data_IF_392720803463
#
_entry.id   IF_392720803463
#
_cell.length_a   1.000
_cell.length_b   1.000
_cell.length_c   1.000
_cell.angle_alpha   90.00
_cell.angle_beta   90.00
_cell.angle_gamma   90.00
#
_symmetry.space_group_name_H-M   'P 1'
#
loop_
_entity.id
_entity.type
_entity.pdbx_description
1 polymer ?
#
# COMPACT_ATOMS: atom_id res chain seq x y z
N UNK A 1 -56.53 9.19 29.38
CA UNK A 1 -55.69 10.15 30.54
C UNK A 1 -55.95 8.97 32.21
N UNK A 2 -54.81 9.13 33.48
CA UNK A 2 -54.03 8.36 33.20
C UNK A 2 -54.02 7.24 34.13
N UNK A 3 -52.74 6.97 34.66
CA UNK A 3 -52.69 6.81 36.26
C UNK A 3 -50.38 6.53 36.32
N UNK A 4 -50.22 7.25 36.53
CA UNK A 4 -48.49 7.31 36.87
C UNK A 4 -47.98 6.01 37.93
N UNK A 5 -46.71 5.26 37.36
CA UNK A 5 -46.17 5.07 38.47
C UNK A 5 -44.67 6.12 37.98
N UNK A 6 -44.23 6.09 39.15
CA UNK A 6 -42.80 7.04 39.04
C UNK A 6 -41.46 6.15 38.94
N UNK A 7 -40.76 7.34 37.87
CA UNK A 7 -39.84 6.53 37.74
C UNK A 7 -38.74 7.61 38.78
N UNK A 8 -38.28 6.37 39.87
CA UNK A 8 -36.92 6.85 41.08
C UNK A 8 -35.88 7.21 40.32
N UNK A 9 -35.60 8.59 40.24
CA UNK A 9 -34.20 8.81 40.33
C UNK A 9 -33.34 8.24 41.04
N UNK A 10 -32.39 7.10 40.51
CA UNK A 10 -31.28 6.98 41.31
C UNK A 10 -30.26 8.11 41.13
N UNK A 11 -29.96 8.87 42.00
CA UNK A 11 -29.06 9.97 41.83
C UNK A 11 -27.74 9.12 41.79
N UNK A 12 -27.38 8.67 41.10
CA UNK A 12 -25.59 8.41 40.83
C UNK A 12 -24.97 9.73 41.35
N UNK A 13 -24.60 10.28 42.37
CA UNK A 13 -23.85 11.18 42.64
C UNK A 13 -22.72 10.28 43.53
N UNK A 14 -21.62 10.08 43.26
CA UNK A 14 -20.22 9.51 43.90
C UNK A 14 -20.32 8.10 43.65
N UNK A 15 -19.80 8.05 42.26
CA UNK A 15 -18.94 7.09 41.86
C UNK A 15 -18.72 5.17 42.55
N UNK A 16 -19.43 4.90 43.55
CA UNK A 16 -19.48 3.35 43.82
C UNK A 16 -20.29 2.70 42.92
N UNK A 17 -19.61 1.42 41.93
CA UNK A 17 -20.49 0.39 41.76
C UNK A 17 -19.61 -0.86 42.49
N UNK A 18 -19.56 -1.23 43.67
CA UNK A 18 -19.56 -2.43 44.27
C UNK A 18 -20.10 -3.63 43.14
N UNK A 19 -19.34 -4.69 43.07
CA UNK A 19 -18.87 -5.55 42.19
C UNK A 19 -19.83 -6.53 41.77
N UNK A 20 -21.24 -6.44 41.89
CA UNK A 20 -22.43 -7.01 41.61
C UNK A 20 -23.48 -7.14 41.22
N UNK A 21 -23.91 -5.68 40.31
CA UNK A 21 -25.11 -5.70 39.75
C UNK A 21 -25.89 -4.50 38.49
N UNK A 22 -23.73 -4.42 38.03
CA UNK A 22 -24.44 -3.84 36.83
C UNK A 22 -24.72 -4.37 35.66
N UNK A 23 -25.76 -5.31 35.15
CA UNK A 23 -25.98 -5.77 33.44
C UNK A 23 -26.53 -5.36 32.63
N UNK A 24 -26.52 -3.71 32.61
CA UNK A 24 -26.83 -2.62 31.77
C UNK A 24 -26.49 -1.35 31.49
N UNK A 25 -24.96 -0.65 31.46
CA UNK A 25 -24.73 0.36 31.16
C UNK A 25 -24.08 0.22 30.30
N UNK A 26 -24.88 0.74 29.07
CA UNK A 26 -23.75 1.11 27.33
C UNK A 26 -22.99 2.12 27.80
N UNK A 27 -21.74 1.87 27.17
CA UNK A 27 -20.67 2.93 27.15
C UNK A 27 -20.31 4.26 26.26
N UNK A 28 -21.79 4.07 25.33
CA UNK A 28 -21.72 4.84 24.04
C UNK A 28 -22.52 6.31 24.28
N UNK A 29 -23.29 6.92 25.63
CA UNK A 29 -23.24 8.57 25.29
C UNK A 29 -23.46 9.27 26.81
N UNK A 30 -22.35 9.52 26.72
CA UNK A 30 -22.08 10.37 27.77
C UNK A 30 -21.31 11.93 27.20
N UNK A 31 -21.71 12.99 26.87
CA UNK A 31 -21.19 14.27 25.65
C UNK A 31 -20.78 15.28 27.33
N UNK A 32 -19.22 15.81 27.02
CA UNK A 32 -19.14 17.56 27.30
C UNK A 32 -20.38 18.25 28.08
N UNK A 33 -20.02 18.49 29.32
CA UNK A 33 -20.44 19.94 29.99
C UNK A 33 -19.28 19.62 30.92
N UNK A 34 -18.31 20.73 31.44
CA UNK A 34 -17.45 21.04 32.27
C UNK A 34 -18.46 21.44 33.57
N UNK A 35 -17.18 22.21 34.42
CA UNK A 35 -15.67 21.75 35.06
C UNK A 35 -15.47 21.52 36.63
N UNK A 36 -14.57 20.29 37.19
CA UNK A 36 -14.29 20.31 38.17
C UNK A 36 -13.52 19.74 38.59
N UNK A 37 -12.16 20.31 39.02
CA UNK A 37 -10.97 19.53 39.22
C UNK A 37 -11.01 17.74 39.15
N UNK A 38 -10.56 17.43 37.99
CA UNK A 38 -9.93 15.93 38.04
C UNK A 38 -8.49 16.17 38.41
N UNK A 39 -8.08 16.06 39.60
CA UNK A 39 -7.05 15.48 40.54
C UNK A 39 -6.81 14.29 38.96
N UNK A 40 -5.43 15.09 38.59
CA UNK A 40 -4.44 13.87 37.61
C UNK A 40 -4.34 12.97 38.73
N UNK A 41 -5.16 12.02 38.71
CA UNK A 41 -4.10 10.33 39.42
C UNK A 41 -3.00 10.48 38.25
N UNK A 42 -1.89 10.68 39.16
CA UNK A 42 -0.59 10.39 38.04
C UNK A 42 -0.33 9.00 38.17
N UNK A 43 -1.25 8.23 37.04
CA UNK A 43 -0.96 7.21 36.52
C UNK A 43 -0.47 7.21 35.59
N UNK A 44 0.99 7.44 35.14
CA UNK A 44 1.59 6.97 33.91
C UNK A 44 1.72 6.11 33.23
N UNK A 45 0.49 6.54 32.41
CA UNK A 45 0.34 5.74 31.16
C UNK A 45 1.80 5.95 30.34
N UNK A 46 2.32 5.08 30.23
CA UNK A 46 3.86 5.00 29.54
C UNK A 46 3.67 5.08 28.15
N UNK A 47 4.50 6.48 27.95
CA UNK A 47 4.08 6.58 26.04
C UNK A 47 4.08 5.64 25.36
N UNK A 48 4.34 4.32 25.36
CA UNK A 48 4.36 3.18 24.86
C UNK A 48 2.94 2.59 24.98
N UNK A 49 1.95 2.79 26.02
CA UNK A 49 0.13 2.50 26.05
C UNK A 49 -0.43 3.65 25.33
N UNK A 50 -0.01 4.44 24.99
CA UNK A 50 -0.47 5.46 24.07
C UNK A 50 -0.63 4.94 22.63
N UNK A 51 0.76 4.52 22.29
CA UNK A 51 1.49 4.11 21.18
C UNK A 51 0.30 2.80 20.52
N UNK A 52 0.50 1.83 21.73
CA UNK A 52 -0.11 0.46 21.22
C UNK A 52 -2.02 0.65 21.17
N UNK A 53 -2.43 2.07 22.20
CA UNK A 53 -3.61 2.25 21.95
C UNK A 53 -3.84 2.66 19.95
N UNK A 54 -2.98 3.27 19.96
CA UNK A 54 -3.06 4.99 18.62
C UNK A 54 -3.23 3.62 17.36
N UNK A 55 -2.42 2.89 17.40
CA UNK A 55 -1.82 1.41 15.74
C UNK A 55 -3.53 0.88 16.23
N UNK A 56 -4.00 0.79 17.38
CA UNK A 56 -5.62 -0.23 17.42
C UNK A 56 -6.52 0.57 16.55
N UNK A 57 -6.31 1.82 16.48
CA UNK A 57 -7.76 2.57 15.73
C UNK A 57 -7.62 2.77 14.19
N UNK A 58 -8.66 2.51 13.95
CA UNK A 58 -9.43 2.42 12.47
C UNK A 58 -8.49 3.92 11.85
N UNK A 59 -8.52 4.31 10.48
CA UNK A 59 -8.21 5.54 9.95
C UNK A 59 -8.84 6.83 10.04
N UNK A 60 -9.98 6.63 10.05
CA UNK A 60 -11.10 7.63 10.74
C UNK A 60 -10.94 7.89 12.31
N UNK A 61 -11.38 7.10 12.76
CA UNK A 61 -10.95 7.18 14.27
C UNK A 61 -9.69 8.70 14.52
N UNK A 62 -8.69 7.82 13.60
CA UNK A 62 -7.14 8.41 13.40
C UNK A 62 -7.42 10.08 13.41
N UNK A 63 -7.81 10.19 12.11
CA UNK A 63 -8.20 11.72 11.37
C UNK A 63 -9.03 12.15 12.28
N UNK A 64 -10.34 11.91 13.13
CA UNK A 64 -10.89 12.58 13.79
C UNK A 64 -9.77 13.27 15.05
N UNK A 65 -9.27 12.10 15.71
CA UNK A 65 -8.09 12.67 16.71
C UNK A 65 -7.17 13.40 16.57
N UNK A 66 -6.77 13.79 15.41
CA UNK A 66 -5.89 14.37 14.66
C UNK A 66 -6.56 16.09 14.59
N UNK A 67 -8.21 16.02 14.29
CA UNK A 67 -8.93 17.20 14.18
C UNK A 67 -8.87 17.92 15.70
N UNK A 68 -9.33 17.01 16.23
CA UNK A 68 -9.61 17.69 17.66
C UNK A 68 -8.33 17.71 18.57
N UNK A 69 -7.40 17.11 18.25
CA UNK A 69 -5.79 17.28 19.02
C UNK A 69 -5.48 18.95 18.56
N UNK A 70 -5.77 19.35 17.09
CA UNK A 70 -5.35 20.36 16.35
C UNK A 70 -6.17 21.76 17.38
N UNK A 71 -7.25 21.17 18.10
CA UNK A 71 -8.25 22.63 18.17
C UNK A 71 -8.18 22.82 20.12
N UNK A 72 -7.16 21.84 20.50
CA UNK A 72 -7.04 22.11 21.92
C UNK A 72 -6.10 23.40 22.80
N UNK A 73 -6.22 24.67 23.43
CA UNK A 73 -5.50 25.61 23.48
C UNK A 73 -4.83 25.29 25.45
N UNK A 74 -3.99 24.85 25.41
CA UNK A 74 -3.14 24.44 26.55
C UNK A 74 -2.51 23.81 27.38
N UNK A 75 -2.53 22.43 26.26
CA UNK A 75 -1.48 21.24 26.93
C UNK A 75 -0.45 20.48 25.38
N UNK A 76 0.41 21.67 25.96
CA UNK A 76 1.95 21.47 24.56
C UNK A 76 2.30 20.10 24.63
N UNK A 77 2.68 18.96 25.41
CA UNK A 77 2.94 17.91 25.42
C UNK A 77 1.93 16.80 24.97
N UNK A 78 0.60 16.75 25.48
CA UNK A 78 0.20 15.98 24.57
C UNK A 78 -0.54 16.19 22.82
N UNK A 79 -0.45 17.75 23.01
CA UNK A 79 -0.32 17.97 21.16
C UNK A 79 0.99 18.05 20.85
N UNK A 80 2.37 17.49 21.54
CA UNK A 80 3.44 17.26 21.00
C UNK A 80 3.46 15.71 21.01
N UNK A 81 3.10 15.14 21.77
CA UNK A 81 2.81 13.29 21.87
C UNK A 81 1.66 13.13 20.65
N UNK A 82 0.66 13.79 20.84
CA UNK A 82 -0.29 13.19 19.49
C UNK A 82 0.40 13.54 18.15
N UNK A 83 1.30 14.62 17.68
CA UNK A 83 1.62 14.65 16.77
C UNK A 83 2.94 14.23 16.36
N UNK A 84 3.87 13.53 17.34
CA UNK A 84 4.43 12.84 17.16
C UNK A 84 4.61 11.62 16.68
N UNK A 85 3.31 11.11 17.82
CA UNK A 85 2.66 9.61 17.29
C UNK A 85 2.01 9.68 16.23
N UNK A 86 1.35 10.34 15.92
CA UNK A 86 0.60 10.40 14.23
C UNK A 86 1.81 10.42 13.20
N UNK A 87 2.74 11.15 13.31
CA UNK A 87 3.75 11.52 12.46
C UNK A 87 4.80 10.24 12.70
N UNK A 88 5.08 9.40 13.33
CA UNK A 88 5.57 8.02 13.78
C UNK A 88 4.81 6.88 13.29
N UNK A 89 2.79 7.29 13.16
CA UNK A 89 2.53 6.63 12.62
C UNK A 89 2.44 6.40 11.17
N UNK A 90 2.51 7.75 10.57
CA UNK A 90 2.48 8.19 9.18
C UNK A 90 3.70 7.62 8.42
N UNK A 91 4.82 7.98 9.17
CA UNK A 91 6.32 7.37 9.26
C UNK A 91 5.98 5.70 9.28
N UNK A 92 5.88 5.20 10.13
CA UNK A 92 5.28 3.63 10.28
C UNK A 92 4.21 3.08 8.95
N UNK A 93 3.20 3.53 8.63
CA UNK A 93 2.41 3.48 7.00
C UNK A 93 3.12 3.66 6.31
N UNK A 94 4.47 4.61 5.82
CA UNK A 94 5.33 4.26 5.09
C UNK A 94 6.21 3.82 4.97
N UNK A 95 6.64 3.12 6.26
CA UNK A 95 7.77 2.55 6.24
C UNK A 95 7.08 0.63 6.15
N UNK A 96 5.78 0.81 5.82
CA UNK A 96 4.87 -0.64 5.92
C UNK A 96 5.17 -1.25 4.44
N UNK A 97 6.56 -2.10 4.89
CA UNK A 97 6.65 -2.86 3.21
C UNK A 97 5.42 -3.46 2.69
N UNK A 98 5.08 -2.84 1.57
CA UNK A 98 4.10 -3.79 0.57
C UNK A 98 4.76 -4.56 -0.19
N UNK A 99 4.25 -5.92 -0.10
CA UNK A 99 4.82 -6.57 -1.35
C UNK A 99 3.77 -7.33 -2.88
N UNK A 100 4.79 -7.36 -3.81
CA UNK A 100 3.94 -7.63 -5.21
C UNK A 100 3.93 -9.10 -5.17
N UNK A 101 4.70 -10.07 -5.15
CA UNK A 101 4.39 -11.70 -5.56
C UNK A 101 3.18 -11.83 -5.84
N UNK A 102 2.20 -11.14 -5.30
CA UNK A 102 0.27 -11.72 -5.42
C UNK A 102 0.22 -11.43 -6.83
N UNK A 103 1.09 -10.22 -7.62
CA UNK A 103 0.73 -10.07 -8.73
C UNK A 103 1.55 -10.62 -9.63
N UNK A 104 2.51 -11.57 -9.27
CA UNK A 104 3.67 -12.50 -10.37
C UNK A 104 2.49 -13.81 -10.60
N UNK A 105 1.56 -14.12 -8.96
CA UNK A 105 1.24 -15.35 -8.86
C UNK A 105 0.06 -14.85 -10.44
N UNK A 106 -1.13 -14.23 -10.08
CA UNK A 106 -1.57 -13.50 -10.94
C UNK A 106 -1.15 -13.03 -12.70
N UNK A 107 0.02 -12.82 -12.99
CA UNK A 107 0.83 -12.58 -14.12
C UNK A 107 0.79 -14.54 -14.88
N UNK A 108 1.42 -15.36 -13.65
CA UNK A 108 1.53 -16.60 -14.30
C UNK A 108 0.50 -17.08 -14.72
N UNK A 109 -0.83 -17.31 -14.01
CA UNK A 109 -1.92 -18.14 -14.04
C UNK A 109 -2.43 -17.22 -15.23
N UNK A 110 -2.32 -15.88 -15.39
CA UNK A 110 -2.90 -15.28 -16.72
C UNK A 110 -2.30 -16.24 -18.05
N UNK A 111 -0.72 -15.91 -18.24
CA UNK A 111 0.07 -16.62 -18.73
C UNK A 111 -0.18 -18.21 -19.36
N UNK A 112 -0.77 -18.89 -18.32
CA UNK A 112 -0.84 -20.23 -18.19
C UNK A 112 -2.00 -20.65 -18.82
N UNK A 113 -3.00 -19.96 -18.88
CA UNK A 113 -4.41 -19.67 -19.48
C UNK A 113 -4.45 -19.15 -21.03
N UNK A 114 -3.50 -18.39 -21.68
CA UNK A 114 -3.06 -18.66 -22.74
C UNK A 114 -2.73 -19.82 -23.53
N UNK A 115 -1.32 -20.11 -22.78
CA UNK A 115 -1.00 -21.20 -23.34
C UNK A 115 -2.00 -23.02 -23.66
N UNK A 116 -2.92 -22.66 -22.98
CA UNK A 116 -4.14 -23.60 -22.95
C UNK A 116 -5.14 -23.22 -23.79
N UNK A 117 -5.35 -22.03 -24.99
CA UNK A 117 -6.20 -21.99 -25.09
C UNK A 117 -6.27 -21.52 -26.48
N UNK A 118 -6.61 -22.12 -27.97
CA UNK A 118 -6.32 -22.22 -29.03
C UNK A 118 -7.47 -21.36 -29.90
N UNK A 119 -7.82 -21.11 -31.20
CA UNK A 119 -9.03 -20.89 -32.11
C UNK A 119 -9.36 -19.29 -31.60
N UNK A 120 -10.62 -18.97 -31.80
CA UNK A 120 -11.41 -17.78 -32.06
C UNK A 120 -11.40 -17.66 -30.35
N UNK A 121 -11.28 -18.48 -29.31
CA UNK A 121 -11.72 -18.15 -28.23
C UNK A 121 -10.06 -18.18 -27.76
N UNK A 122 -9.34 -18.71 -28.16
CA UNK A 122 -8.11 -18.65 -28.17
C UNK A 122 -7.53 -16.65 -28.19
N UNK A 123 -8.02 -16.29 -29.34
CA UNK A 123 -8.02 -14.83 -29.53
C UNK A 123 -8.24 -13.36 -29.11
N UNK A 124 -9.64 -14.21 -28.20
CA UNK A 124 -10.53 -12.96 -27.13
C UNK A 124 -9.67 -12.92 -26.14
N UNK A 125 -9.10 -14.39 -26.10
CA UNK A 125 -7.91 -14.78 -24.43
C UNK A 125 -6.53 -13.66 -24.48
N UNK A 126 -6.16 -13.86 -25.57
CA UNK A 126 -4.94 -13.08 -26.14
C UNK A 126 -4.78 -11.63 -26.11
N UNK A 127 -6.18 -10.89 -26.11
CA UNK A 127 -6.75 -9.34 -26.08
C UNK A 127 -6.61 -9.27 -24.47
N UNK A 128 -6.92 -10.43 -23.84
CA UNK A 128 -7.72 -9.98 -22.48
C UNK A 128 -6.89 -10.02 -21.23
N UNK A 129 -5.61 -11.25 -21.44
CA UNK A 129 -4.09 -11.20 -21.30
C UNK A 129 -3.36 -9.77 -21.13
N UNK A 130 -3.23 -9.46 -22.70
CA UNK A 130 -2.67 -7.89 -22.79
C UNK A 130 -3.03 -6.74 -21.75
N UNK A 131 -4.70 -6.77 -21.41
CA UNK A 131 -5.16 -5.94 -20.84
C UNK A 131 -5.08 -6.37 -19.35
N UNK A 132 -4.77 -7.75 -19.12
CA UNK A 132 -4.80 -7.77 -17.12
C UNK A 132 -3.26 -7.41 -17.22
N UNK A 133 -2.45 -8.27 -17.39
CA UNK A 133 -0.76 -7.51 -17.39
C UNK A 133 -0.73 -5.92 -17.26
N UNK A 134 -1.38 -5.06 -17.98
CA UNK A 134 -1.71 -3.85 -18.05
C UNK A 134 -2.31 -3.63 -17.18
N UNK A 135 -3.04 -4.24 -16.60
CA UNK A 135 -4.01 -3.44 -15.19
C UNK A 135 -3.10 -3.85 -13.95
N UNK A 136 -2.68 -4.90 -14.07
CA UNK A 136 -1.18 -5.36 -12.92
C UNK A 136 -0.06 -4.28 -12.89
N UNK A 137 -0.06 -3.95 -13.99
CA UNK A 137 1.15 -2.97 -14.27
C UNK A 137 1.00 -1.75 -13.38
N UNK A 138 -0.62 -1.45 -13.73
CA UNK A 138 -0.96 0.13 -13.13
C UNK A 138 -1.59 -0.17 -11.53
N UNK A 139 -1.93 -1.19 -11.04
CA UNK A 139 -2.07 -1.63 -9.70
C UNK A 139 -0.46 -1.71 -8.59
N UNK A 140 0.09 -2.24 -9.34
CA UNK A 140 1.20 -1.72 -9.13
C UNK A 140 2.19 -0.08 -8.64
N UNK A 141 1.97 0.09 -10.00
CA UNK A 141 2.17 1.63 -10.18
C UNK A 141 1.37 2.44 -9.17
N UNK A 142 0.30 2.79 -8.71
CA UNK A 142 -0.79 3.62 -7.77
C UNK A 142 0.03 2.87 -6.41
N UNK A 143 0.41 1.79 -6.17
CA UNK A 143 0.92 1.79 -4.59
C UNK A 143 2.32 2.03 -4.72
N UNK A 144 3.29 2.58 -5.68
CA UNK A 144 4.68 3.07 -5.30
C UNK A 144 4.32 4.71 -5.11
N UNK A 145 4.97 5.45 -4.37
CA UNK A 145 5.31 6.40 -3.80
C UNK A 145 6.92 7.02 -3.27
N UNK A 146 6.87 8.59 -3.74
CA UNK A 146 8.25 8.69 -3.21
C UNK A 146 8.62 8.04 -1.67
N UNK A 147 7.41 8.51 -0.99
CA UNK A 147 7.00 8.10 1.01
C UNK A 147 7.04 6.54 0.70
N UNK A 148 7.46 5.64 -0.18
CA UNK A 148 7.06 4.70 0.25
C UNK A 148 8.49 3.65 0.96
N UNK A 149 8.31 2.86 1.40
CA UNK A 149 10.07 2.27 1.46
C UNK A 149 10.68 1.80 0.83
N UNK A 150 12.07 1.48 0.81
CA UNK A 150 12.53 0.49 -0.16
C UNK A 150 12.67 -0.49 -0.73
N UNK A 151 11.94 -1.36 0.44
CA UNK A 151 11.67 -2.81 -0.11
C UNK A 151 10.69 -2.95 -0.45
N UNK A 152 9.37 -1.60 -0.90
CA UNK A 152 8.18 -1.90 -1.15
C UNK A 152 8.40 -1.56 -2.58
N UNK A 153 9.01 -0.40 -2.98
CA UNK A 153 10.10 -0.34 -4.01
C UNK A 153 10.59 -1.06 -5.36
N UNK A 154 11.28 -1.79 -4.38
CA UNK A 154 12.30 -2.97 -4.81
C UNK A 154 11.17 -3.96 -5.48
N UNK A 155 10.19 -4.60 -4.44
CA UNK A 155 9.47 -5.29 -4.48
C UNK A 155 8.55 -5.38 -6.13
N UNK A 156 7.86 -3.97 -6.32
CA UNK A 156 7.67 -3.89 -7.12
C UNK A 156 7.98 -3.44 -8.49
N UNK A 157 9.59 -3.00 -8.60
CA UNK A 157 10.94 -3.70 -9.82
C UNK A 157 10.86 -4.77 -9.99
N UNK A 158 11.18 -5.92 -9.36
CA UNK A 158 10.78 -6.83 -9.31
C UNK A 158 9.93 -7.55 -9.79
N UNK A 159 8.49 -7.53 -9.28
CA UNK A 159 7.53 -7.65 -10.05
C UNK A 159 7.03 -7.73 -11.11
N UNK A 160 7.96 -6.09 -11.39
CA UNK A 160 7.57 -6.01 -13.40
C UNK A 160 8.28 -6.69 -14.21
N UNK A 161 9.54 -6.64 -13.30
CA UNK A 161 10.49 -7.54 -14.44
C UNK A 161 10.27 -8.92 -14.84
N UNK A 162 9.62 -9.86 -13.89
CA UNK A 162 9.17 -11.05 -13.75
C UNK A 162 7.87 -11.07 -14.60
N UNK A 163 7.29 -10.64 -14.48
CA UNK A 163 5.81 -9.88 -15.69
C UNK A 163 6.84 -9.91 -16.95
N UNK A 164 7.78 -9.43 -17.44
CA UNK A 164 8.37 -8.57 -18.19
C UNK A 164 9.15 -10.14 -18.99
N UNK A 165 9.51 -10.60 -18.09
CA UNK A 165 10.16 -12.04 -18.55
C UNK A 165 8.93 -13.18 -19.00
N UNK A 166 8.14 -12.81 -18.27
CA UNK A 166 6.83 -13.94 -19.10
C UNK A 166 6.24 -13.93 -19.96
N UNK A 167 6.70 -12.54 -20.52
CA UNK A 167 5.37 -12.03 -22.16
C UNK A 167 6.89 -12.23 -22.62
N UNK A 168 8.33 -11.94 -22.41
CA UNK A 168 9.57 -12.01 -23.50
C UNK A 168 9.63 -13.29 -23.70
N UNK A 169 9.71 -14.33 -22.87
CA UNK A 169 10.27 -15.83 -23.01
C UNK A 169 9.08 -16.56 -22.76
N UNK A 170 7.82 -16.43 -22.67
CA UNK A 170 6.75 -17.06 -23.26
C UNK A 170 6.43 -17.30 -24.37
N UNK A 171 5.66 -18.69 -24.99
CA UNK A 171 5.47 -19.57 -25.98
C UNK A 171 4.51 -18.69 -26.74
N UNK A 172 5.02 -18.06 -27.67
CA UNK A 172 4.18 -17.21 -28.30
C UNK A 172 3.54 -17.93 -29.79
N UNK A 173 3.43 -19.38 -29.78
CA UNK A 173 2.74 -19.74 -30.80
C UNK A 173 1.52 -20.28 -30.68
N UNK A 174 0.70 -20.16 -29.88
CA UNK A 174 -0.48 -20.05 -29.66
C UNK A 174 -1.17 -18.54 -29.97
N UNK A 175 -0.23 -17.59 -29.43
CA UNK A 175 -0.61 -16.20 -29.67
C UNK A 175 -0.92 -15.94 -30.75
N UNK A 176 -2.33 -14.95 -30.90
CA UNK A 176 -2.90 -14.48 -32.44
C UNK A 176 -1.94 -13.25 -32.98
N UNK A 177 -2.09 -13.40 -34.34
CA UNK A 177 -0.44 -12.33 -34.88
C UNK A 177 -0.89 -10.97 -34.48
N UNK A 178 -2.49 -10.84 -34.44
CA UNK A 178 -2.84 -9.29 -34.21
C UNK A 178 -2.26 -9.15 -32.68
N UNK A 179 -2.62 -9.69 -31.77
CA UNK A 179 -1.92 -9.34 -30.13
C UNK A 179 -0.48 -9.09 -29.91
N UNK A 180 0.30 -10.16 -30.74
CA UNK A 180 1.89 -10.59 -31.15
C UNK A 180 2.21 -9.10 -31.65
N UNK A 181 1.55 -8.10 -32.48
CA UNK A 181 2.12 -6.65 -33.36
C UNK A 181 1.01 -5.57 -32.40
N UNK A 182 0.64 -5.98 -31.31
CA UNK A 182 0.09 -5.42 -30.30
C UNK A 182 1.00 -5.22 -28.92
N UNK A 183 1.62 -6.54 -28.79
CA UNK A 183 2.57 -6.82 -27.54
C UNK A 183 3.98 -5.96 -27.70
N UNK A 184 4.56 -6.31 -29.27
CA UNK A 184 5.45 -5.74 -30.25
C UNK A 184 5.54 -4.13 -29.51
N UNK A 185 4.16 -3.54 -29.57
CA UNK A 185 4.15 -1.87 -29.23
C UNK A 185 3.95 -1.93 -27.94
N UNK A 186 3.83 -2.68 -27.08
CA UNK A 186 3.39 -2.18 -25.65
C UNK A 186 4.39 -2.19 -24.90
N UNK A 187 4.78 -0.52 -24.06
CA UNK A 187 5.70 -0.28 -23.61
C UNK A 187 5.06 0.04 -21.91
N UNK A 188 3.58 -0.63 -21.54
CA UNK A 188 3.20 -0.18 -20.32
C UNK A 188 3.96 -0.72 -19.22
N UNK A 189 4.89 -1.80 -19.26
CA UNK A 189 5.20 -2.53 -18.06
C UNK A 189 7.13 -1.64 -17.80
N UNK A 190 7.46 -1.08 -18.88
CA UNK A 190 9.05 -0.70 -18.60
C UNK A 190 8.44 0.94 -18.18
N UNK A 191 7.17 1.51 -18.87
CA UNK A 191 6.73 3.21 -17.88
C UNK A 191 6.48 2.68 -16.81
N UNK A 192 6.08 1.59 -16.13
CA UNK A 192 5.44 1.70 -14.78
C UNK A 192 7.09 1.12 -14.07
N UNK A 193 7.90 0.81 -14.66
CA UNK A 193 9.85 0.44 -14.09
C UNK A 193 9.81 2.11 -13.78
N UNK A 194 9.63 2.32 -14.95
CA UNK A 194 10.52 4.07 -15.04
C UNK A 194 9.63 4.80 -13.87
N UNK A 195 8.76 4.47 -13.83
CA UNK A 195 7.82 5.64 -12.49
C UNK A 195 8.05 5.11 -11.09
N UNK A 196 8.31 3.81 -11.24
CA UNK A 196 8.80 3.49 -9.88
C UNK A 196 10.80 3.78 -9.16
N UNK A 197 11.34 3.93 -10.37
CA UNK A 197 12.73 4.52 -10.60
C UNK A 197 12.57 6.13 -10.23
N UNK A 198 11.57 6.85 -10.97
CA UNK A 198 11.47 7.98 -10.66
C UNK A 198 10.93 8.54 -8.91
N UNK A 199 10.72 7.45 -8.45
CA UNK A 199 10.21 7.42 -7.45
C UNK A 199 11.31 7.08 -6.09
N UNK A 200 12.69 6.86 -7.23
CA UNK A 200 13.53 6.15 -5.29
C UNK A 200 14.45 7.42 -6.00
N UNK A 201 15.29 7.49 -4.86
CA UNK A 201 16.81 7.84 -4.17
C UNK A 201 17.56 7.81 -4.88
N UNK A 202 18.58 8.31 -5.15
CA UNK A 202 19.70 8.28 -5.63
C UNK A 202 20.69 7.12 -4.89
N UNK A 203 20.53 7.41 -4.00
CA UNK A 203 21.06 6.35 -2.81
C UNK A 203 20.39 4.88 -3.06
N UNK A 204 19.44 4.80 -3.26
CA UNK A 204 18.33 3.29 -3.71
C UNK A 204 19.07 3.46 -4.96
N UNK A 205 18.51 3.59 -5.91
CA UNK A 205 19.48 3.88 -7.73
C UNK A 205 20.53 3.21 -7.45
N UNK A 206 21.79 3.93 -6.48
CA UNK A 206 22.76 3.11 -6.56
C UNK A 206 22.85 1.98 -6.36
N UNK A 207 22.17 1.16 -4.98
CA UNK A 207 22.51 0.12 -4.57
C UNK A 207 21.66 -0.89 -5.88
N UNK A 208 20.74 -0.47 -6.72
CA UNK A 208 19.95 -0.84 -7.41
C UNK A 208 21.01 -1.70 -8.79
N UNK A 209 22.06 0.01 -9.05
CA UNK A 209 22.90 -0.30 -9.88
C UNK A 209 24.44 -1.22 -9.62
N UNK A 210 24.19 -1.51 -8.11
CA UNK A 210 25.66 -1.90 -7.87
C UNK A 210 25.17 -3.85 -7.62
N UNK A 211 24.00 -4.05 -7.59
CA UNK A 211 23.44 -5.17 -7.97
C UNK A 211 23.41 -5.52 -9.14
N UNK A 212 24.53 -7.03 -9.37
CA UNK A 212 25.04 -7.44 -10.69
C UNK A 212 23.84 -7.80 -11.15
N UNK A 213 23.00 -8.73 -10.12
CA UNK A 213 22.43 -10.00 -10.59
C UNK A 213 20.90 -8.98 -11.14
N UNK A 214 20.77 -8.00 -10.55
CA UNK A 214 19.64 -7.19 -11.33
C UNK A 214 20.08 -6.81 -12.70
N UNK A 215 20.81 -6.26 -12.62
CA UNK A 215 21.25 -5.63 -14.04
C UNK A 215 21.56 -6.27 -15.19
N UNK A 216 22.04 -7.71 -15.13
CA UNK A 216 22.31 -8.92 -16.07
C UNK A 216 20.65 -9.26 -16.03
N UNK A 217 19.71 -9.44 -15.19
CA UNK A 217 18.66 -9.93 -15.83
C UNK A 217 17.89 -8.38 -16.42
N UNK A 218 17.96 -7.39 -16.35
CA UNK A 218 17.00 -6.23 -17.29
C UNK A 218 18.05 -6.48 -18.59
N UNK A 219 19.47 -6.55 -18.79
CA UNK A 219 19.91 -7.04 -19.37
C UNK A 219 19.38 -7.76 -21.01
N UNK A 220 19.47 -8.78 -20.15
CA UNK A 220 19.09 -10.45 -21.04
C UNK A 220 17.57 -10.13 -21.37
N UNK A 221 16.85 -9.69 -20.83
CA UNK A 221 15.42 -9.22 -20.64
C UNK A 221 15.42 -8.38 -22.28
N UNK A 222 16.15 -7.09 -22.20
CA UNK A 222 16.20 -6.53 -23.13
C UNK A 222 16.65 -7.11 -24.63
N UNK A 223 17.51 -7.62 -24.18
CA UNK A 223 18.16 -8.47 -25.67
C UNK A 223 17.33 -9.48 -26.13
N UNK A 224 16.82 -10.11 -25.04
CA UNK A 224 15.54 -11.19 -25.59
C UNK A 224 14.27 -10.27 -26.05
N UNK A 225 13.77 -9.50 -25.75
CA UNK A 225 12.98 -8.93 -26.26
C UNK A 225 12.90 -8.09 -27.49
N UNK A 226 14.43 -7.89 -27.96
CA UNK A 226 15.07 -7.25 -29.18
C UNK A 226 15.19 -8.27 -30.19
N UNK A 227 15.69 -9.78 -30.27
CA UNK A 227 15.54 -10.94 -30.91
C UNK A 227 13.83 -11.57 -31.09
N UNK A 228 13.00 -11.32 -30.27
CA UNK A 228 11.68 -11.69 -30.06
C UNK A 228 10.86 -10.48 -31.47
N UNK A 229 11.66 -9.38 -31.73
CA UNK A 229 11.37 -8.06 -32.46
C UNK A 229 10.52 -7.33 -31.31
N UNK A 230 10.19 -7.10 -30.43
CA UNK A 230 9.64 -6.91 -29.07
C UNK A 230 10.05 -5.17 -28.83
N UNK A 231 9.57 -4.09 -28.81
CA UNK A 231 9.93 -2.79 -28.25
C UNK A 231 9.31 -2.51 -27.25
N UNK A 232 9.56 -3.21 -25.75
CA UNK A 232 8.72 -2.85 -24.87
C UNK A 232 9.48 -1.78 -23.98
N UNK A 233 11.10 -1.15 -24.62
CA UNK A 233 11.25 0.09 -23.95
C UNK A 233 12.24 -0.03 -22.25
N UNK A 234 12.96 -1.51 -22.45
CA UNK A 234 13.82 -1.55 -21.48
C UNK A 234 14.97 -1.14 -21.65
N UNK A 235 15.20 -0.30 -22.70
CA UNK A 235 16.32 0.15 -23.13
C UNK A 235 16.80 1.86 -22.21
N UNK A 236 15.59 2.50 -22.10
CA UNK A 236 15.03 3.50 -21.23
C UNK A 236 15.80 2.99 -19.39
N UNK A 237 14.91 1.55 -19.14
CA UNK A 237 15.47 1.46 -18.03
C UNK A 237 16.57 1.07 -17.51
N UNK A 238 17.38 0.72 -18.40
CA UNK A 238 19.18 0.73 -18.42
C UNK A 238 19.53 1.87 -18.81
N UNK A 239 19.18 2.34 -19.70
CA UNK A 239 20.27 3.88 -19.36
C UNK A 239 20.07 4.98 -18.06
N UNK A 240 18.73 4.81 -17.49
CA UNK A 240 18.04 5.47 -15.79
C UNK A 240 19.51 5.06 -14.81
N UNK A 241 18.84 3.94 -15.27
CA UNK A 241 20.33 3.16 -14.16
C UNK A 241 21.78 2.86 -15.10
N UNK A 242 22.56 2.84 -15.76
CA UNK A 242 23.58 3.48 -16.27
C UNK A 242 24.21 4.52 -16.39
N UNK A 243 23.13 5.74 -16.74
CA UNK A 243 23.95 7.29 -16.54
C UNK A 243 24.27 7.44 -15.39
N UNK A 244 25.41 7.55 -15.38
CA UNK A 244 26.65 8.42 -14.61
C UNK A 244 25.74 9.82 -14.19
N UNK A 245 25.20 10.11 -13.22
CA UNK A 245 24.78 11.75 -12.96
C UNK A 245 26.31 12.56 -12.79
N UNK A 246 26.72 13.55 -13.57
CA UNK A 246 27.98 14.00 -13.46
C UNK A 246 28.02 15.12 -12.18
#
# INVERSE_FOLDING_TARGET
MPLSRKRVRVDCEDGGCDEKDCISCDPGYASLSSPATAQFSEDGSSPNDMWEMIMTLDPQAMRTLLFKASGMPGNSDLQSSIITTCAASKKAEEDLFVSFQGYNDEASEIWTRLDSTSGSKGYRNDFEAVSNFRKLAVKIEDRVSEDSSHETKWSALDALTLMSLQIVDGYWGGVGLGVRKYWQQDTRLSQAMHRVLDAMTEEEIKVLRDDEEYIENLEALQENAEERGLKMGFDMILESLTKKQK
#
